data_IF_683352273145
#
_entry.id   IF_683352273145
#
_cell.length_a   1.000
_cell.length_b   1.000
_cell.length_c   1.000
_cell.angle_alpha   90.00
_cell.angle_beta   90.00
_cell.angle_gamma   90.00
#
_symmetry.space_group_name_H-M   'P 1'
#
loop_
_entity.id
_entity.type
_entity.pdbx_description
1 polymer ?
#
# COMPACT_ATOMS: atom_id res chain seq x y z
N UNK A 1 7.64 8.38 -12.04
CA UNK A 1 6.59 7.76 -11.47
C UNK A 1 6.94 6.33 -11.78
N UNK A 2 7.41 5.49 -10.31
CA UNK A 2 7.45 4.20 -10.62
C UNK A 2 6.27 3.26 -9.99
N UNK A 3 5.99 2.33 -10.32
CA UNK A 3 4.72 1.43 -10.00
C UNK A 3 4.58 0.04 -9.82
N UNK A 4 4.24 -0.08 -8.60
CA UNK A 4 4.40 -1.84 -8.61
C UNK A 4 2.96 -2.52 -8.99
N UNK A 5 2.77 -3.39 -10.00
CA UNK A 5 1.70 -4.36 -9.95
C UNK A 5 1.98 -5.84 -9.07
N UNK A 6 1.17 -5.83 -8.34
CA UNK A 6 0.91 -7.25 -7.37
C UNK A 6 -0.47 -8.11 -8.23
N UNK A 7 0.01 -9.24 -8.08
CA UNK A 7 -1.61 -10.15 -8.42
C UNK A 7 -2.06 -11.05 -7.27
N UNK A 8 -3.01 -11.43 -6.88
CA UNK A 8 -3.58 -11.55 -5.44
C UNK A 8 -3.14 -11.30 -4.19
N UNK A 9 -3.53 -12.48 -3.16
CA UNK A 9 -3.16 -11.83 -1.79
C UNK A 9 -1.74 -11.81 -1.39
N UNK A 10 -1.33 -10.38 -0.81
CA UNK A 10 0.31 -10.52 -0.82
C UNK A 10 0.40 -9.96 0.62
N UNK A 11 1.69 -9.81 1.48
CA UNK A 11 2.27 -9.00 2.40
C UNK A 11 3.11 -8.40 1.97
N UNK A 12 3.61 -7.48 2.36
CA UNK A 12 4.37 -6.00 2.19
C UNK A 12 5.35 -5.86 3.32
N UNK A 13 5.31 -6.28 4.02
CA UNK A 13 5.89 -5.87 5.63
C UNK A 13 6.44 -4.49 6.00
N UNK A 14 7.12 -4.11 5.00
CA UNK A 14 8.04 -3.01 4.19
C UNK A 14 7.98 -2.68 2.62
N UNK A 15 7.27 -1.33 2.56
CA UNK A 15 8.06 -1.33 1.08
C UNK A 15 8.47 -0.29 0.59
N UNK A 16 9.96 -0.05 2.64
CA UNK A 16 11.11 0.68 1.84
C UNK A 16 12.04 -1.17 1.13
N UNK A 17 12.75 -0.52 -0.27
CA UNK A 17 13.39 -2.03 -0.83
C UNK A 17 13.22 -2.36 -1.55
N UNK A 18 11.70 -2.41 -1.93
CA UNK A 18 10.85 -3.58 -2.87
C UNK A 18 11.39 -3.96 -4.05
N UNK A 19 11.35 -5.26 -4.50
CA UNK A 19 11.42 -5.84 -5.52
C UNK A 19 11.21 -4.78 -7.04
N UNK A 20 11.93 -4.22 -7.74
CA UNK A 20 12.06 -3.21 -8.59
C UNK A 20 11.42 -1.62 -8.32
N UNK A 21 11.95 -1.02 -7.19
CA UNK A 21 12.30 -0.09 -6.46
C UNK A 21 13.32 0.27 -6.92
N UNK A 22 14.46 -0.10 -7.68
CA UNK A 22 16.21 0.57 -7.80
C UNK A 22 16.37 1.48 -6.45
N UNK A 23 16.86 2.51 -6.72
CA UNK A 23 17.72 2.99 -5.96
C UNK A 23 16.35 4.14 -5.19
N UNK A 24 15.17 3.84 -5.36
CA UNK A 24 14.23 4.42 -4.56
C UNK A 24 13.71 3.71 -3.41
N UNK A 25 13.79 4.54 -2.20
CA UNK A 25 12.86 4.25 -1.54
C UNK A 25 11.26 4.32 -1.43
N UNK A 26 10.50 3.63 -1.14
CA UNK A 26 9.17 4.23 -1.17
C UNK A 26 8.29 4.06 0.07
N UNK A 27 9.10 3.94 0.91
CA UNK A 27 8.55 4.18 2.08
C UNK A 27 8.32 5.41 2.25
N UNK A 28 7.47 6.36 3.64
CA UNK A 28 6.81 7.49 3.15
C UNK A 28 6.48 8.39 1.40
N UNK A 29 6.41 7.50 0.40
CA UNK A 29 6.27 8.22 -0.60
C UNK A 29 5.14 7.36 -1.26
N UNK A 30 4.40 6.94 -0.97
CA UNK A 30 2.86 6.34 -1.24
C UNK A 30 1.98 7.87 -1.35
N UNK A 31 2.04 8.32 -2.66
CA UNK A 31 0.95 9.73 -3.35
C UNK A 31 -0.65 9.47 -3.38
N UNK A 32 -0.62 8.14 -3.19
CA UNK A 32 -2.10 7.64 -4.16
C UNK A 32 -2.24 6.18 -4.19
N UNK A 33 -3.20 5.39 -3.93
CA UNK A 33 -3.44 4.19 -4.12
C UNK A 33 -4.99 3.66 -5.38
N UNK A 34 -4.95 2.94 -6.02
CA UNK A 34 -6.07 2.21 -6.84
C UNK A 34 -5.87 0.81 -6.62
N UNK A 35 -7.47 0.49 -6.17
CA UNK A 35 -7.60 -0.79 -6.20
C UNK A 35 -8.09 -1.62 -7.19
N UNK A 36 -8.31 -3.07 -8.00
CA UNK A 36 -8.97 -3.22 -8.79
C UNK A 36 -9.80 -3.75 -8.23
N UNK A 37 -11.24 -4.55 -9.10
CA UNK A 37 -12.82 -5.09 -8.89
C UNK A 37 -12.80 -5.79 -7.77
N UNK A 38 -11.66 -6.86 -7.29
CA UNK A 38 -11.80 -8.09 -6.68
C UNK A 38 -10.36 -7.88 -5.22
N UNK A 39 -9.99 -6.53 -5.25
CA UNK A 39 -8.88 -6.09 -4.31
C UNK A 39 -9.15 -5.49 -3.57
N UNK A 40 -8.89 -5.84 -2.02
CA UNK A 40 -9.09 -4.68 -0.48
C UNK A 40 -7.41 -4.97 -0.57
N UNK A 41 -7.39 -3.77 -0.65
CA UNK A 41 -5.64 -3.06 0.53
C UNK A 41 -5.29 -2.28 2.11
N UNK A 42 -4.93 -2.63 2.52
CA UNK A 42 -4.84 -2.36 4.27
C UNK A 42 -3.37 -1.67 3.87
N UNK A 43 -3.20 -0.06 4.43
CA UNK A 43 -1.90 0.43 4.37
C UNK A 43 -2.03 0.45 6.04
N UNK A 44 -0.50 0.54 6.27
CA UNK A 44 -0.12 0.54 7.51
C UNK A 44 0.78 1.76 7.95
N UNK A 45 0.65 2.58 9.06
CA UNK A 45 1.90 3.78 9.02
C UNK A 45 2.91 3.14 9.93
N UNK A 46 3.46 1.62 9.96
CA UNK A 46 4.60 1.22 10.39
C UNK A 46 5.02 0.08 9.12
N UNK A 47 5.76 -0.25 9.69
CA UNK A 47 6.33 -1.45 9.30
C UNK A 47 6.09 -2.92 10.00
N UNK A 48 6.00 -3.76 9.59
CA UNK A 48 5.85 -5.27 10.08
C UNK A 48 4.28 -5.08 10.28
N UNK A 49 3.21 -4.68 9.39
CA UNK A 49 1.58 -4.87 9.37
C UNK A 49 1.31 -4.17 10.77
N UNK A 50 1.90 -2.88 11.50
CA UNK A 50 1.14 -2.22 12.87
C UNK A 50 0.75 -1.60 12.41
N UNK A 51 -0.03 -0.69 13.85
CA UNK A 51 -0.33 0.61 13.75
C UNK A 51 -1.76 1.14 12.90
N UNK A 52 -1.33 2.34 12.79
CA UNK A 52 -2.66 2.69 11.99
C UNK A 52 -3.38 2.43 10.49
N UNK A 53 -4.10 2.04 10.36
CA UNK A 53 -4.77 1.39 9.05
C UNK A 53 -5.77 2.27 8.52
N UNK A 54 -5.62 2.32 7.49
CA UNK A 54 -6.26 2.27 6.60
C UNK A 54 -6.90 1.18 5.32
N UNK A 55 -8.50 0.79 5.34
CA UNK A 55 -8.82 -0.31 4.51
C UNK A 55 -9.41 0.48 3.50
N UNK A 56 -8.76 -0.11 2.26
CA UNK A 56 -9.18 0.68 0.72
C UNK A 56 -9.88 -0.46 0.38
N UNK A 57 -11.35 -0.45 0.02
CA UNK A 57 -11.86 -1.69 -0.78
C UNK A 57 -12.21 -1.87 -2.40
N UNK A 58 -12.62 -2.73 -2.98
CA UNK A 58 -12.15 -2.88 -4.75
C UNK A 58 -13.35 -1.71 -5.28
N UNK A 59 -12.13 -1.07 -6.52
CA UNK A 59 -13.00 -0.57 -7.60
C UNK A 59 -12.67 1.26 -6.86
N UNK A 60 -11.68 1.14 -6.32
CA UNK A 60 -11.41 2.50 -5.08
C UNK A 60 -10.26 3.34 -5.54
N UNK A 61 -10.48 4.43 -5.90
CA UNK A 61 -9.15 5.47 -5.70
C UNK A 61 -8.90 6.61 -4.82
N UNK A 62 -7.88 6.37 -4.34
CA UNK A 62 -7.74 7.52 -3.50
C UNK A 62 -6.55 8.18 -3.98
N UNK A 63 -6.71 9.55 -4.48
CA UNK A 63 -5.50 10.16 -5.13
C UNK A 63 -4.92 11.14 -4.37
N UNK A 64 -5.46 10.88 -3.13
CA UNK A 64 -4.35 11.73 -2.08
C UNK A 64 -3.96 11.16 -1.09
N UNK A 65 -3.03 10.45 -0.48
CA UNK A 65 -2.52 9.67 0.88
C UNK A 65 -1.63 10.66 1.46
N UNK A 66 -0.97 12.03 1.21
CA UNK A 66 0.08 12.98 1.58
C UNK A 66 -0.89 13.36 2.95
N UNK A 67 -2.23 13.37 3.27
CA UNK A 67 -2.79 13.79 4.31
C UNK A 67 -2.48 12.69 5.69
N UNK A 68 -2.48 11.73 5.24
CA UNK A 68 -2.03 10.83 6.38
C UNK A 68 -0.80 11.28 6.34
N UNK A 69 0.15 11.24 7.72
CA UNK A 69 0.84 12.20 8.09
C UNK A 69 2.49 11.05 7.75
N UNK A 70 2.68 11.49 6.40
CA UNK A 70 4.03 10.69 6.02
C UNK A 70 4.36 9.30 5.94
N UNK A 71 3.78 8.23 6.95
CA UNK A 71 4.50 7.65 7.12
C UNK A 71 3.76 5.80 6.52
N UNK A 72 3.09 5.78 5.48
CA UNK A 72 2.78 4.24 5.01
C UNK A 72 3.80 4.02 4.91
N UNK A 73 4.08 2.76 5.62
CA UNK A 73 5.24 2.04 5.73
C UNK A 73 5.36 0.09 5.83
N UNK A 74 4.24 -0.13 5.82
CA UNK A 74 3.68 -1.76 5.00
C UNK A 74 2.39 -1.64 4.42
N UNK A 75 1.58 -2.90 3.71
CA UNK A 75 0.60 -2.49 3.11
C UNK A 75 0.32 -4.65 3.18
N UNK A 76 -1.05 -4.75 3.46
CA UNK A 76 -1.57 -5.58 2.78
C UNK A 76 -2.53 -5.89 1.78
N UNK A 77 -2.48 -7.04 1.03
CA UNK A 77 -3.31 -7.27 -0.39
C UNK A 77 -4.43 -8.50 -0.04
N UNK A 78 -5.87 -8.24 -0.47
CA UNK A 78 -6.89 -9.20 -0.26
C UNK A 78 -7.84 -9.22 -1.17
N UNK A 79 -8.06 -10.65 -1.59
CA UNK A 79 -9.30 -10.77 -2.71
C UNK A 79 -10.62 -10.70 -1.90
N UNK A 80 -10.64 -10.88 -0.27
CA UNK A 80 -11.81 -10.92 0.22
C UNK A 80 -11.50 -9.18 1.03
N UNK A 81 -12.37 -8.75 1.95
CA UNK A 81 -12.88 -7.93 2.70
C UNK A 81 -11.76 -8.59 4.02
N UNK A 82 -11.16 -7.76 4.50
CA UNK A 82 -10.26 -8.47 5.57
C UNK A 82 -10.64 -8.02 6.74
#
# INVERSE_FOLDING_TARGET
MAYTRSGGPAEYSTIHNLPGSGDYDWGDQIGSVRTGSQCWVVVYTDENVDDTTIVIGPDSQISDLRGLEYEIDSIQIFDRAP
#
